data_IF_439726670892
#
_entry.id   IF_439726670892
#
_cell.length_a   1.000
_cell.length_b   1.000
_cell.length_c   1.000
_cell.angle_alpha   90.00
_cell.angle_beta   90.00
_cell.angle_gamma   90.00
#
_symmetry.space_group_name_H-M   'P 1'
#
loop_
_entity.id
_entity.type
_entity.pdbx_description
1 polymer ?
#
# COMPACT_ATOMS: atom_id res chain seq x y z
N UNK A 1 13.98 -27.34 -10.27
CA UNK A 1 13.55 -25.73 -11.06
C UNK A 1 12.28 -25.50 -10.53
N UNK A 2 11.11 -26.57 -10.25
CA UNK A 2 10.05 -25.46 -9.28
C UNK A 2 10.23 -25.29 -7.87
N UNK A 3 11.40 -25.68 -6.68
CA UNK A 3 11.80 -24.93 -5.60
C UNK A 3 12.33 -23.69 -5.40
N UNK A 4 12.47 -23.03 -7.09
CA UNK A 4 12.81 -21.97 -7.02
C UNK A 4 11.32 -21.00 -7.02
N UNK A 5 10.58 -21.54 -7.63
CA UNK A 5 9.51 -20.50 -8.03
C UNK A 5 8.53 -20.58 -6.69
N UNK A 6 8.48 -21.43 -5.69
CA UNK A 6 7.78 -21.42 -4.93
C UNK A 6 8.51 -20.05 -3.98
N UNK A 7 9.82 -20.27 -4.01
CA UNK A 7 10.54 -19.23 -2.99
C UNK A 7 10.06 -17.90 -3.36
N UNK A 8 10.11 -17.77 -5.05
CA UNK A 8 9.86 -16.25 -5.26
C UNK A 8 8.61 -16.06 -4.87
N UNK A 9 7.57 -16.64 -4.92
CA UNK A 9 6.06 -17.10 -4.72
C UNK A 9 6.07 -16.04 -3.33
N UNK A 10 6.28 -16.75 -2.49
CA UNK A 10 6.78 -16.39 -1.05
C UNK A 10 6.90 -15.12 -0.83
N UNK A 11 8.15 -14.81 -1.70
CA UNK A 11 9.12 -13.13 -1.49
C UNK A 11 7.96 -11.87 -1.97
N UNK A 12 7.14 -12.18 -3.22
CA UNK A 12 6.24 -11.53 -3.70
C UNK A 12 4.92 -11.28 -2.79
N UNK A 13 4.70 -12.56 -2.06
CA UNK A 13 3.22 -12.38 -1.23
C UNK A 13 3.58 -11.35 0.13
N UNK A 14 5.02 -11.95 0.74
CA UNK A 14 5.33 -10.76 2.22
C UNK A 14 5.67 -9.53 1.20
N UNK A 15 6.20 -9.47 0.23
CA UNK A 15 6.62 -7.79 -0.39
C UNK A 15 5.14 -7.40 -0.72
N UNK A 16 3.82 -8.19 -1.12
CA UNK A 16 2.49 -7.45 -1.19
C UNK A 16 2.31 -7.03 -0.04
N UNK A 17 2.04 -7.96 1.37
CA UNK A 17 1.74 -7.98 2.39
C UNK A 17 2.29 -6.80 3.30
N UNK A 18 3.55 -6.25 3.12
CA UNK A 18 4.62 -5.57 3.79
C UNK A 18 3.90 -4.42 2.94
N UNK A 19 3.74 -4.23 1.83
CA UNK A 19 3.23 -2.47 1.16
C UNK A 19 1.67 -2.40 1.50
N UNK A 20 0.85 -3.31 1.64
CA UNK A 20 -0.56 -3.24 2.11
C UNK A 20 -0.30 -2.45 3.26
N UNK A 21 0.29 -3.04 4.66
CA UNK A 21 0.17 -2.70 5.72
C UNK A 21 1.13 -1.63 5.62
N UNK A 22 1.54 -1.43 5.17
CA UNK A 22 2.26 0.75 5.09
C UNK A 22 1.43 1.51 4.75
N UNK A 23 0.39 1.32 3.76
CA UNK A 23 -0.79 1.81 2.89
C UNK A 23 -1.72 2.12 3.97
N UNK A 24 -2.33 1.05 4.67
CA UNK A 24 -3.41 1.15 5.59
C UNK A 24 -2.76 2.16 7.16
N UNK A 25 -1.56 1.61 7.29
CA UNK A 25 -0.95 2.31 8.37
C UNK A 25 -1.02 4.04 7.97
N UNK A 26 -0.43 4.61 6.92
CA UNK A 26 0.00 5.62 6.14
C UNK A 26 -1.61 6.26 6.13
N UNK A 27 -2.40 5.69 5.98
CA UNK A 27 -4.26 5.79 6.07
C UNK A 27 -4.58 6.50 6.92
N UNK A 28 -4.17 5.17 7.95
CA UNK A 28 -4.77 5.51 9.61
C UNK A 28 -4.04 6.78 10.20
N UNK A 29 -2.64 6.60 10.42
CA UNK A 29 -2.35 8.25 10.52
C UNK A 29 -2.72 9.30 10.36
N UNK A 30 -3.16 9.35 8.92
CA UNK A 30 -3.52 10.50 8.32
C UNK A 30 -4.51 10.71 8.69
N UNK A 31 -5.24 10.23 8.85
CA UNK A 31 -7.59 10.48 9.41
C UNK A 31 -6.99 10.64 10.69
N UNK A 32 -6.53 10.03 11.81
CA UNK A 32 -6.21 10.49 12.97
C UNK A 32 -5.39 11.94 13.33
N UNK A 33 -4.69 12.17 12.28
CA UNK A 33 -3.60 13.56 12.05
C UNK A 33 -4.75 14.42 11.81
N UNK A 34 -5.60 14.58 10.63
CA UNK A 34 -5.84 15.18 10.21
C UNK A 34 -7.48 15.56 10.54
N UNK A 35 -8.00 14.72 11.35
CA UNK A 35 -9.25 14.59 12.09
C UNK A 35 -10.18 16.23 12.21
N UNK A 36 -9.41 17.40 12.46
CA UNK A 36 -9.36 18.59 12.67
C UNK A 36 -9.17 19.73 12.28
N UNK A 37 -8.30 19.72 10.64
CA UNK A 37 -8.26 20.68 9.89
C UNK A 37 -8.03 19.75 8.21
N UNK A 38 -9.24 20.08 7.37
CA UNK A 38 -9.36 19.89 6.43
C UNK A 38 -8.14 20.51 5.62
N UNK A 39 -7.19 20.25 5.62
CA UNK A 39 -6.08 21.15 5.23
C UNK A 39 -5.62 20.47 3.72
N UNK A 40 -5.07 21.38 2.97
CA UNK A 40 -5.08 20.70 1.26
C UNK A 40 -3.99 19.68 1.05
N UNK A 41 -3.32 19.65 2.12
CA UNK A 41 -2.45 18.25 2.51
C UNK A 41 -2.94 17.20 2.83
N UNK A 42 -4.46 17.06 3.51
CA UNK A 42 -4.76 15.73 3.59
C UNK A 42 -5.25 15.26 2.05
N UNK A 43 -5.90 15.71 1.27
CA UNK A 43 -6.10 15.39 -0.51
C UNK A 43 -5.01 15.12 -0.93
N UNK A 44 -4.12 15.65 -1.08
CA UNK A 44 -2.70 15.22 -1.47
C UNK A 44 -2.20 13.95 -1.08
N UNK A 45 -2.15 13.43 -0.08
CA UNK A 45 -1.63 12.26 0.36
C UNK A 45 -2.99 11.23 0.28
N UNK A 46 -4.26 11.46 0.22
CA UNK A 46 -5.07 10.47 0.26
C UNK A 46 -4.93 10.37 -1.53
N UNK A 47 -4.50 11.15 -2.63
CA UNK A 47 -4.05 10.98 -3.32
C UNK A 47 -3.60 10.22 -4.24
N UNK A 48 -2.08 10.26 -3.30
CA UNK A 48 -1.17 9.30 -2.98
C UNK A 48 -0.96 7.92 -2.69
N UNK A 49 -1.66 7.77 -1.53
CA UNK A 49 -2.18 6.70 -0.89
C UNK A 49 -2.84 5.68 -1.87
N UNK A 50 -3.82 6.52 -2.79
CA UNK A 50 -4.52 5.89 -3.79
C UNK A 50 -4.04 5.48 -5.12
N UNK A 51 -3.08 6.17 -5.47
CA UNK A 51 -2.30 5.78 -6.64
C UNK A 51 -1.23 4.56 -5.88
N UNK A 52 -0.49 4.52 -5.05
CA UNK A 52 0.29 3.29 -4.52
C UNK A 52 -0.89 1.89 -4.50
N UNK A 53 -2.10 2.07 -3.84
CA UNK A 53 -3.18 0.95 -3.87
C UNK A 53 -3.46 0.68 -5.32
N UNK A 54 -3.81 1.32 -6.24
CA UNK A 54 -3.61 1.15 -7.86
C UNK A 54 -1.99 0.01 -7.93
N UNK A 55 -1.39 0.83 -8.14
CA UNK A 55 -0.15 0.00 -8.32
C UNK A 55 0.54 -1.34 -7.92
N UNK A 56 0.04 -1.22 -6.91
CA UNK A 56 -0.22 -2.72 -5.97
C UNK A 56 -1.09 -3.73 -6.15
N UNK A 57 -1.95 -3.11 -6.95
CA UNK A 57 -3.31 -3.82 -7.32
C UNK A 57 -3.00 -4.91 -8.82
N UNK A 58 -2.48 -3.58 -9.30
CA UNK A 58 -1.99 -4.09 -10.90
C UNK A 58 -0.60 -5.51 -10.51
N UNK A 59 0.43 -5.12 -9.79
CA UNK A 59 1.44 -5.77 -9.83
C UNK A 59 1.08 -6.95 -8.84
N UNK A 60 -0.33 -7.16 -8.11
CA UNK A 60 -0.40 -8.47 -7.22
C UNK A 60 -1.46 -9.13 -8.59
N UNK A 61 -1.98 -8.34 -9.72
CA UNK A 61 -3.02 -8.88 -10.67
C UNK A 61 -2.29 -9.31 -11.98
N UNK A 62 -0.94 -8.59 -12.39
CA UNK A 62 -0.03 -9.03 -13.69
C UNK A 62 0.56 -10.79 -13.36
#
# INVERSE_FOLDING_TARGET
MLANDWSVQIKLIVMYAIGLISVISLLITFYIRHKKDFNKNAIIISAVAIIIAIILFIVVTL
#
